data_IF_228158203562
#
_entry.id   IF_228158203562
#
_cell.length_a   1.000
_cell.length_b   1.000
_cell.length_c   1.000
_cell.angle_alpha   90.00
_cell.angle_beta   90.00
_cell.angle_gamma   90.00
#
_symmetry.space_group_name_H-M   'P 1'
#
loop_
_entity.id
_entity.type
_entity.pdbx_description
1 polymer ?
#
# COMPACT_ATOMS: atom_id res chain seq x y z
N UNK A 1 30.51 18.79 -5.30
CA UNK A 1 30.03 18.09 -3.71
C UNK A 1 30.85 16.88 -3.73
N UNK A 2 30.27 16.15 -1.79
CA UNK A 2 31.06 15.09 -1.91
C UNK A 2 30.84 14.09 -2.39
N UNK A 3 31.64 13.01 -3.12
CA UNK A 3 31.85 12.04 -3.69
C UNK A 3 30.96 10.79 -3.12
N UNK A 4 30.01 9.90 -3.67
CA UNK A 4 29.21 9.30 -2.99
C UNK A 4 29.64 7.73 -3.13
N UNK A 5 30.20 7.33 -2.04
CA UNK A 5 30.96 5.74 -1.85
C UNK A 5 29.76 4.57 -2.82
N UNK A 6 29.78 3.22 -3.46
CA UNK A 6 28.55 2.41 -3.37
C UNK A 6 29.33 1.47 -2.39
N UNK A 7 28.50 0.46 -2.28
CA UNK A 7 28.88 -0.37 -1.02
C UNK A 7 28.14 -1.58 -1.87
N UNK A 8 28.88 -2.36 -2.41
CA UNK A 8 27.84 -3.86 -2.85
C UNK A 8 27.41 -4.33 -1.68
N UNK A 9 27.86 -4.83 -0.81
CA UNK A 9 27.60 -5.76 0.66
C UNK A 9 26.31 -5.22 1.16
N UNK A 10 25.51 -4.52 0.95
CA UNK A 10 24.59 -3.82 1.15
C UNK A 10 24.79 -3.30 2.88
N UNK A 11 23.91 -4.07 3.81
CA UNK A 11 24.11 -3.93 4.90
C UNK A 11 25.33 -5.01 6.03
N UNK A 12 25.53 -5.45 5.01
CA UNK A 12 27.23 -7.01 5.08
C UNK A 12 28.07 -6.27 5.24
N UNK A 13 28.27 -4.83 4.79
CA UNK A 13 29.68 -3.83 4.51
C UNK A 13 30.30 -4.01 6.03
N UNK A 14 31.55 -4.43 5.80
CA UNK A 14 32.52 -4.37 6.84
C UNK A 14 32.64 -3.11 7.35
N UNK A 15 32.87 -2.51 8.70
CA UNK A 15 33.27 -1.72 9.49
C UNK A 15 34.27 -0.86 8.90
N UNK A 16 35.35 -1.90 8.29
CA UNK A 16 36.73 -1.38 7.98
C UNK A 16 36.51 -0.53 6.86
N UNK A 17 35.60 -0.81 5.87
CA UNK A 17 34.60 -0.05 4.23
C UNK A 17 34.34 1.20 5.00
N UNK A 18 33.83 1.93 6.01
CA UNK A 18 33.71 3.29 5.99
C UNK A 18 34.41 3.74 6.39
N UNK A 19 34.83 4.72 5.99
CA UNK A 19 35.74 6.07 6.69
C UNK A 19 34.56 7.06 7.48
N UNK A 20 35.29 7.88 8.25
CA UNK A 20 34.61 8.29 9.53
C UNK A 20 33.72 9.56 8.64
N UNK A 21 34.27 10.27 7.23
CA UNK A 21 33.71 11.13 6.73
C UNK A 21 33.30 10.74 5.23
N UNK A 22 32.04 10.02 4.90
CA UNK A 22 31.81 9.96 3.72
C UNK A 22 30.00 10.11 3.44
N UNK A 23 29.78 9.94 2.05
CA UNK A 23 28.39 9.50 1.80
C UNK A 23 28.10 8.39 1.16
N UNK A 24 27.57 7.43 1.80
CA UNK A 24 27.26 5.67 1.36
C UNK A 24 26.03 5.44 0.61
N UNK A 25 25.92 4.60 -0.62
CA UNK A 25 25.16 4.37 -1.02
C UNK A 25 25.18 2.76 -1.09
N UNK A 26 24.35 2.27 -0.18
CA UNK A 26 24.41 0.87 -0.01
C UNK A 26 23.45 0.44 -1.52
N UNK A 27 23.59 -0.75 -1.75
CA UNK A 27 23.08 -2.01 -2.80
C UNK A 27 21.50 -1.97 -2.43
N UNK A 28 21.20 -2.30 -3.27
CA UNK A 28 19.55 -2.46 -3.18
C UNK A 28 19.37 -3.49 -2.01
N UNK A 29 19.30 -3.37 -0.77
CA UNK A 29 19.06 -4.73 0.23
C UNK A 29 18.44 -5.76 0.17
N UNK A 30 17.25 -5.62 -0.83
CA UNK A 30 16.48 -6.69 -1.47
C UNK A 30 17.04 -7.72 -2.65
N UNK A 31 18.06 -7.49 -2.75
CA UNK A 31 19.12 -8.60 -3.70
C UNK A 31 19.77 -8.78 -2.36
N UNK A 32 19.75 -8.77 -0.96
CA UNK A 32 20.62 -9.67 -0.53
C UNK A 32 19.45 -11.00 1.23
N UNK A 33 19.68 -12.06 0.40
CA UNK A 33 19.08 -12.78 1.56
C UNK A 33 18.88 -12.47 3.18
N UNK A 34 19.34 -11.99 4.03
CA UNK A 34 19.69 -11.45 4.66
C UNK A 34 18.54 -10.28 5.43
N UNK A 35 17.88 -9.88 4.21
CA UNK A 35 16.62 -8.76 4.49
C UNK A 35 15.74 -9.35 4.90
N UNK A 36 14.89 -10.42 4.03
CA UNK A 36 14.02 -11.12 4.44
C UNK A 36 13.83 -12.36 5.51
N UNK A 37 14.78 -12.98 5.93
CA UNK A 37 15.02 -14.14 6.25
C UNK A 37 14.75 -13.98 7.82
N UNK A 38 14.58 -15.01 8.57
CA UNK A 38 14.21 -14.71 9.94
C UNK A 38 15.71 -15.58 10.83
N UNK A 39 16.81 -15.77 9.91
CA UNK A 39 17.79 -16.12 10.44
C UNK A 39 18.59 -14.75 11.60
N UNK A 40 19.15 -15.12 12.44
CA UNK A 40 20.27 -14.03 13.29
C UNK A 40 20.84 -13.32 12.32
N UNK A 41 20.89 -11.61 12.35
CA UNK A 41 21.44 -11.06 11.32
C UNK A 41 21.88 -9.93 12.49
N UNK A 42 23.22 -9.59 11.86
CA UNK A 42 23.77 -8.01 13.21
C UNK A 42 24.69 -7.61 12.05
N UNK A 43 24.35 -6.14 12.14
CA UNK A 43 24.95 -5.69 11.84
C UNK A 43 25.77 -5.19 11.93
N UNK A 44 27.31 -5.13 10.63
CA UNK A 44 28.66 -5.09 11.72
C UNK A 44 29.42 -3.74 11.70
N UNK A 45 28.63 -2.72 11.42
CA UNK A 45 29.40 -1.62 11.56
C UNK A 45 28.32 -0.78 13.19
N UNK A 46 29.06 0.34 13.75
CA UNK A 46 28.18 1.16 14.42
C UNK A 46 27.04 2.13 13.38
N UNK A 47 25.58 2.30 14.24
CA UNK A 47 24.75 3.62 13.71
C UNK A 47 24.29 4.35 15.12
N UNK A 48 24.72 5.47 15.06
CA UNK A 48 24.55 6.02 16.33
C UNK A 48 23.08 6.72 16.14
N UNK A 49 22.57 7.26 14.87
CA UNK A 49 21.07 7.88 14.24
C UNK A 49 20.66 6.74 13.27
N UNK A 50 19.66 5.85 13.60
CA UNK A 50 18.86 5.22 12.33
C UNK A 50 17.70 6.51 12.04
N UNK A 51 17.58 6.92 10.98
CA UNK A 51 16.40 7.31 10.37
C UNK A 51 15.40 6.44 9.18
N UNK A 52 14.44 6.30 9.67
CA UNK A 52 13.73 5.53 8.56
C UNK A 52 12.82 6.72 8.05
N UNK A 53 12.78 6.48 6.02
CA UNK A 53 12.63 6.97 4.85
C UNK A 53 11.20 6.12 4.08
N UNK A 54 11.37 5.28 4.41
CA UNK A 54 10.84 4.19 3.97
C UNK A 54 9.42 3.46 4.15
N UNK A 55 8.42 4.84 3.81
CA UNK A 55 7.37 4.52 4.59
C UNK A 55 6.63 3.21 4.40
N UNK A 56 6.59 3.00 3.27
CA UNK A 56 5.49 1.78 1.97
C UNK A 56 6.12 0.77 2.40
N UNK A 57 7.43 0.25 3.28
CA UNK A 57 8.43 -0.71 3.64
C UNK A 57 7.69 -0.87 5.38
N UNK A 58 7.87 0.02 5.93
CA UNK A 58 7.97 0.08 7.61
C UNK A 58 6.59 -1.32 7.96
N UNK A 59 5.83 -1.76 7.36
CA UNK A 59 4.84 -2.52 7.87
C UNK A 59 5.57 -3.78 7.84
N UNK A 60 6.64 -4.65 7.10
CA UNK A 60 7.60 -5.30 7.27
C UNK A 60 8.52 -5.61 8.28
N UNK A 61 8.83 -6.99 8.51
CA UNK A 61 10.01 -7.09 9.71
C UNK A 61 11.40 -7.30 8.81
N UNK A 62 11.44 -6.97 7.98
CA UNK A 62 12.99 -6.28 7.13
C UNK A 62 13.84 -5.86 8.18
N UNK A 63 15.37 -6.85 7.98
CA UNK A 63 16.35 -6.20 8.28
C UNK A 63 16.56 -4.50 8.82
N UNK A 64 16.53 -4.14 7.61
CA UNK A 64 16.56 -2.61 7.16
C UNK A 64 15.73 -1.99 8.03
N UNK A 65 14.75 -2.17 8.79
CA UNK A 65 13.26 -1.59 9.04
C UNK A 65 13.97 -2.04 10.56
N UNK A 66 14.12 -3.01 11.35
CA UNK A 66 13.88 -3.25 12.47
C UNK A 66 15.55 -3.56 12.71
N UNK A 67 16.33 -4.24 12.19
CA UNK A 67 17.58 -4.99 12.78
C UNK A 67 18.50 -4.12 13.21
N UNK A 68 18.48 -2.82 12.75
CA UNK A 68 19.45 -1.87 12.97
C UNK A 68 19.22 -1.74 14.29
N UNK A 69 20.26 -1.48 14.82
CA UNK A 69 20.12 -1.30 16.77
C UNK A 69 21.16 0.30 16.72
N UNK A 70 20.09 1.18 17.17
CA UNK A 70 21.09 2.38 17.32
C UNK A 70 20.26 3.00 18.39
N UNK A 71 20.77 3.74 19.65
CA UNK A 71 20.30 4.96 20.39
C UNK A 71 18.76 5.92 20.05
N UNK A 72 19.15 5.73 18.31
CA UNK A 72 18.46 7.29 18.54
C UNK A 72 17.72 6.89 17.27
N UNK A 73 16.31 6.88 17.12
CA UNK A 73 15.61 6.10 16.07
C UNK A 73 14.56 7.07 15.58
N UNK A 74 14.56 7.48 14.31
CA UNK A 74 13.59 8.44 13.95
C UNK A 74 13.27 8.28 12.75
N UNK A 75 12.27 9.27 12.27
CA UNK A 75 11.79 8.65 10.70
C UNK A 75 12.01 10.54 10.42
N UNK A 76 12.26 10.60 8.41
CA UNK A 76 12.50 11.84 8.16
C UNK A 76 11.28 12.30 7.46
N UNK A 77 11.42 13.66 6.69
CA UNK A 77 10.26 14.24 6.09
C UNK A 77 9.40 13.87 4.91
N UNK A 78 10.12 12.79 4.35
CA UNK A 78 9.27 11.98 3.50
C UNK A 78 8.19 11.66 4.47
N UNK A 79 8.57 10.42 5.42
CA UNK A 79 7.77 9.74 6.39
C UNK A 79 7.26 10.59 6.75
N UNK A 80 7.32 11.77 7.10
CA UNK A 80 6.39 12.82 8.36
C UNK A 80 5.16 13.19 7.45
N UNK A 81 5.42 13.47 5.95
CA UNK A 81 4.61 13.77 4.70
C UNK A 81 3.31 12.83 4.76
N UNK A 82 3.68 11.42 5.06
CA UNK A 82 2.98 10.73 4.60
C UNK A 82 1.80 10.06 5.82
N UNK A 83 2.89 10.19 6.98
CA UNK A 83 1.90 10.57 8.21
C UNK A 83 0.71 11.58 8.59
N UNK A 84 1.23 12.65 7.79
CA UNK A 84 0.40 14.10 8.27
C UNK A 84 -1.10 13.44 7.02
N UNK A 85 -0.89 13.02 5.60
CA UNK A 85 -1.72 12.37 5.05
C UNK A 85 -2.84 11.52 5.63
N UNK A 86 -2.28 10.69 6.18
CA UNK A 86 -2.88 9.39 7.58
C UNK A 86 -3.84 10.34 8.19
N UNK A 87 -3.24 10.96 8.72
CA UNK A 87 -4.02 12.06 9.38
C UNK A 87 -4.69 12.77 9.18
N UNK A 88 -5.17 13.61 8.33
CA UNK A 88 -6.29 13.68 7.74
C UNK A 88 -7.62 13.25 7.43
N UNK A 89 -7.37 11.85 7.38
CA UNK A 89 -8.27 10.59 7.09
C UNK A 89 -8.38 10.19 8.72
N UNK A 90 -7.60 10.07 9.84
CA UNK A 90 -8.03 9.68 11.24
C UNK A 90 -8.38 10.90 12.13
N UNK A 91 -7.81 11.74 11.37
CA UNK A 91 -8.45 13.06 12.48
C UNK A 91 -9.76 13.64 12.21
N UNK A 92 -10.19 13.77 11.11
CA UNK A 92 -11.13 14.62 10.19
C UNK A 92 -12.79 14.02 11.07
N UNK A 93 -13.29 14.98 11.54
CA UNK A 93 -14.49 14.92 12.04
C UNK A 93 -16.16 14.97 10.98
N UNK A 94 -15.90 15.57 10.84
CA UNK A 94 -16.46 16.67 9.46
C UNK A 94 -16.97 16.26 7.84
N UNK A 95 -15.67 15.82 7.92
CA UNK A 95 -15.32 15.27 6.08
C UNK A 95 -15.59 14.20 5.70
N UNK A 96 -16.34 14.42 4.26
CA UNK A 96 -16.87 13.03 3.56
C UNK A 96 -16.00 12.14 2.81
N UNK A 97 -15.41 10.91 3.66
CA UNK A 97 -14.53 10.11 3.26
C UNK A 97 -14.72 9.38 2.10
N UNK A 98 -14.09 9.29 1.14
CA UNK A 98 -14.34 8.00 0.22
C UNK A 98 -13.00 7.44 0.00
N UNK A 99 -13.43 6.14 0.44
CA UNK A 99 -11.75 5.20 0.35
C UNK A 99 -12.17 3.97 -1.14
N UNK A 100 -11.73 4.28 -2.50
CA UNK A 100 -10.51 3.67 -3.11
C UNK A 100 -10.22 2.38 -3.17
N UNK A 101 -10.65 1.28 -3.34
CA UNK A 101 -10.28 -0.24 -3.14
C UNK A 101 -9.97 -1.05 -4.55
N UNK A 102 -8.76 -0.77 -4.82
CA UNK A 102 -8.30 -1.36 -6.51
C UNK A 102 -7.62 -2.45 -6.20
N UNK A 103 -6.73 -3.34 -7.08
CA UNK A 103 -5.67 -4.10 -7.48
C UNK A 103 -6.76 -5.57 -7.75
N UNK A 104 -5.54 -6.75 -6.96
CA UNK A 104 -6.31 -7.95 -7.85
C UNK A 104 -6.02 -8.77 -5.80
N UNK A 105 -6.09 -8.55 -5.02
CA UNK A 105 -5.69 -9.56 -3.82
C UNK A 105 -6.62 -8.62 -2.56
N UNK A 106 -7.65 -8.93 -2.44
CA UNK A 106 -8.42 -8.45 -1.11
C UNK A 106 -8.27 -8.65 0.28
N UNK A 107 -7.47 -10.18 0.12
CA UNK A 107 -6.69 -10.33 1.52
C UNK A 107 -5.81 -9.67 2.19
N UNK A 108 -5.20 -9.23 1.31
CA UNK A 108 -3.92 -8.03 1.68
C UNK A 108 -4.24 -6.87 2.33
N UNK A 109 -5.35 -6.82 2.09
CA UNK A 109 -6.62 -5.22 2.37
C UNK A 109 -7.48 -5.43 3.50
N UNK A 110 -7.66 -6.46 3.71
CA UNK A 110 -9.11 -6.84 4.79
C UNK A 110 -8.98 -6.28 6.07
N UNK A 111 -8.00 -6.06 6.42
CA UNK A 111 -7.58 -5.25 7.96
C UNK A 111 -7.37 -3.46 7.49
N UNK A 112 -7.12 -3.29 6.49
CA UNK A 112 -7.28 -2.30 5.94
C UNK A 112 -8.62 -1.46 5.82
N UNK A 113 -9.46 -2.41 4.97
CA UNK A 113 -10.99 -2.13 4.55
C UNK A 113 -11.43 -2.04 5.66
N UNK A 114 -11.15 -3.14 6.96
CA UNK A 114 -12.61 -3.25 8.72
C UNK A 114 -11.57 -1.98 8.77
N UNK A 115 -10.44 -1.22 9.34
CA UNK A 115 -9.68 0.00 9.73
C UNK A 115 -11.29 1.37 8.81
N UNK A 116 -10.56 1.43 7.77
CA UNK A 116 -11.62 2.37 7.07
C UNK A 116 -13.14 2.57 6.93
N UNK A 117 -13.66 1.33 7.37
CA UNK A 117 -15.16 1.09 6.94
C UNK A 117 -15.64 1.68 8.36
N UNK A 118 -14.65 1.65 9.68
CA UNK A 118 -15.29 3.01 10.26
C UNK A 118 -15.00 4.77 10.94
N UNK A 119 -13.94 4.70 9.59
CA UNK A 119 -14.11 5.81 9.23
C UNK A 119 -14.08 6.79 7.94
N UNK A 120 -14.29 5.92 6.83
CA UNK A 120 -14.54 6.57 5.86
C UNK A 120 -16.40 6.64 5.73
N UNK A 121 -16.75 7.77 4.64
CA UNK A 121 -18.20 7.50 4.13
C UNK A 121 -18.75 6.68 4.05
N UNK A 122 -17.69 6.26 2.42
CA UNK A 122 -18.00 5.43 1.21
C UNK A 122 -16.53 4.85 1.46
N UNK A 123 -17.02 3.49 0.70
CA UNK A 123 -15.64 1.97 -0.08
C UNK A 123 -16.28 1.80 -1.15
N UNK A 124 -15.44 2.35 -2.12
CA UNK A 124 -15.65 1.60 -3.58
C UNK A 124 -14.36 0.33 -3.45
N UNK A 125 -14.92 -0.46 -3.77
CA UNK A 125 -14.59 -1.70 -4.35
C UNK A 125 -14.28 -1.87 -6.08
N UNK A 126 -13.46 -2.06 -6.22
CA UNK A 126 -13.18 -2.02 -7.95
C UNK A 126 -11.80 -2.63 -8.26
N UNK A 127 -11.31 -2.46 -9.34
CA UNK A 127 -10.49 -3.42 -9.92
C UNK A 127 -10.66 -5.25 -9.95
N UNK A 128 -9.72 -5.84 -10.10
CA UNK A 128 -9.73 -7.34 -10.18
C UNK A 128 -9.89 -8.68 -8.68
N UNK A 129 -10.61 -6.76 -7.78
CA UNK A 129 -11.18 -7.84 -6.41
C UNK A 129 -11.94 -7.89 -6.84
N UNK A 130 -13.02 -7.35 -7.90
CA UNK A 130 -14.58 -7.79 -7.66
C UNK A 130 -14.96 -9.10 -8.57
N UNK A 131 -14.12 -10.08 -9.19
CA UNK A 131 -14.19 -10.95 -9.84
C UNK A 131 -14.15 -12.32 -8.60
N UNK A 132 -13.86 -11.76 -7.55
CA UNK A 132 -13.92 -12.71 -6.18
C UNK A 132 -14.66 -12.47 -5.23
N UNK A 133 -15.13 -11.25 -5.16
CA UNK A 133 -16.25 -10.41 -4.11
C UNK A 133 -17.26 -12.03 -3.47
N UNK A 134 -17.74 -12.86 -4.01
CA UNK A 134 -18.71 -14.02 -3.45
C UNK A 134 -17.81 -14.64 -2.39
N UNK A 135 -16.53 -14.81 -2.73
CA UNK A 135 -15.24 -15.72 -1.73
C UNK A 135 -15.34 -15.02 -0.69
N UNK A 136 -15.79 -13.51 -0.09
CA UNK A 136 -15.52 -12.23 0.78
C UNK A 136 -16.54 -12.16 1.53
N UNK A 137 -17.51 -12.81 0.90
CA UNK A 137 -19.29 -12.26 1.23
C UNK A 137 -19.04 -11.98 2.88
N UNK A 138 -18.50 -13.06 3.46
CA UNK A 138 -18.86 -12.70 5.15
C UNK A 138 -17.93 -11.97 5.58
N UNK A 139 -17.09 -11.48 5.13
CA UNK A 139 -15.97 -10.30 5.66
C UNK A 139 -16.82 -9.18 5.18
N UNK A 140 -17.64 -9.01 3.77
CA UNK A 140 -17.85 -7.65 3.34
C UNK A 140 -19.42 -7.41 4.32
N UNK A 141 -19.97 -8.59 4.66
CA UNK A 141 -21.55 -8.43 5.67
C UNK A 141 -21.05 -7.78 6.49
N UNK A 142 -19.76 -8.25 7.30
CA UNK A 142 -19.11 -7.73 8.77
C UNK A 142 -18.84 -6.09 8.74
N UNK A 143 -18.35 -5.73 7.66
CA UNK A 143 -17.85 -4.51 7.22
C UNK A 143 -18.84 -3.54 7.20
N UNK A 144 -20.12 -3.86 5.94
CA UNK A 144 -21.36 -3.37 5.83
C UNK A 144 -22.18 -2.94 7.29
N UNK A 145 -21.53 -3.62 8.23
CA UNK A 145 -22.81 -3.01 9.59
C UNK A 145 -21.72 -1.83 9.79
N UNK A 146 -20.43 -1.36 9.28
CA UNK A 146 -19.68 -0.13 9.87
C UNK A 146 -20.54 1.17 9.49
N UNK A 147 -19.58 1.78 9.54
CA UNK A 147 -20.06 3.58 9.44
C UNK A 147 -20.30 3.73 7.27
N UNK A 148 -19.41 3.01 7.06
CA UNK A 148 -19.21 3.12 5.54
C UNK A 148 -19.86 2.29 4.39
N UNK A 149 -20.41 3.19 3.66
CA UNK A 149 -21.57 2.25 2.61
C UNK A 149 -20.64 1.77 1.67
N UNK A 150 -20.95 0.46 1.27
CA UNK A 150 -20.11 -0.23 0.19
C UNK A 150 -20.49 -0.31 -0.51
N UNK A 151 -19.58 -0.30 -1.73
CA UNK A 151 -20.10 0.32 -3.39
C UNK A 151 -19.04 -0.22 -3.66
N UNK A 152 -19.90 -0.87 -5.17
CA UNK A 152 -19.06 -1.99 -6.16
C UNK A 152 -19.07 -1.34 -7.47
N UNK A 153 -17.87 -1.63 -8.16
CA UNK A 153 -17.55 -1.77 -9.49
C UNK A 153 -18.66 -2.41 -10.76
N UNK A 154 -19.97 -2.07 -11.29
CA UNK A 154 -20.78 -2.30 -12.05
C UNK A 154 -20.74 -3.28 -13.62
N UNK A 155 -19.46 -3.00 -14.19
CA UNK A 155 -18.84 -2.63 -15.12
C UNK A 155 -17.47 -2.70 -15.40
N UNK A 156 -17.02 -3.72 -16.32
CA UNK A 156 -15.52 -3.44 -16.57
C UNK A 156 -15.04 -3.86 -17.93
N UNK A 157 -13.67 -3.84 -18.43
CA UNK A 157 -13.09 -4.45 -19.61
C UNK A 157 -12.50 -5.65 -19.26
N UNK A 158 -12.89 -6.73 -20.63
CA UNK A 158 -12.72 -8.23 -20.16
C UNK A 158 -11.14 -8.13 -21.12
N UNK A 159 -9.91 -9.28 -21.28
CA UNK A 159 -9.27 -9.46 -21.96
C UNK A 159 -9.77 -9.82 -23.70
N UNK A 160 -10.96 -10.46 -23.92
CA UNK A 160 -11.38 -10.62 -24.88
C UNK A 160 -11.83 -9.38 -25.66
N UNK A 161 -11.26 -8.87 -26.89
CA UNK A 161 -11.53 -8.12 -27.93
C UNK A 161 -11.97 -6.66 -27.35
N UNK A 162 -11.45 -6.15 -25.69
CA UNK A 162 -11.47 -4.90 -25.16
C UNK A 162 -13.44 -4.75 -24.91
N UNK A 163 -14.06 -6.01 -24.65
CA UNK A 163 -15.90 -5.83 -24.54
C UNK A 163 -16.04 -5.21 -23.26
N UNK A 164 -17.05 -4.58 -23.21
CA UNK A 164 -17.83 -4.23 -21.76
C UNK A 164 -18.10 -5.34 -21.33
N UNK A 165 -18.06 -5.76 -19.96
CA UNK A 165 -18.75 -6.67 -19.52
C UNK A 165 -19.58 -6.03 -18.16
N UNK A 166 -20.77 -6.45 -17.67
CA UNK A 166 -20.87 -6.05 -16.50
C UNK A 166 -20.92 -7.47 -15.58
N UNK A 167 -20.60 -7.12 -13.86
CA UNK A 167 -20.10 -7.95 -13.23
C UNK A 167 -20.76 -9.22 -12.89
N UNK A 168 -22.42 -9.25 -13.18
CA UNK A 168 -23.17 -10.23 -13.45
C UNK A 168 -23.54 -11.24 -14.27
N UNK A 169 -22.53 -10.63 -15.57
CA UNK A 169 -22.65 -11.75 -16.61
C UNK A 169 -20.69 -12.61 -16.39
N UNK A 170 -20.10 -12.22 -15.36
CA UNK A 170 -18.45 -12.46 -15.10
C UNK A 170 -18.70 -14.15 -14.96
N UNK A 171 -17.70 -14.76 -15.76
CA UNK A 171 -17.32 -16.49 -15.61
C UNK A 171 -16.12 -16.31 -15.87
N UNK A 172 -15.33 -17.98 -15.78
CA UNK A 172 -13.97 -17.93 -16.11
C UNK A 172 -13.35 -17.44 -17.25
N UNK A 173 -14.13 -16.96 -18.30
CA UNK A 173 -13.40 -16.53 -19.25
C UNK A 173 -13.53 -15.19 -19.83
N UNK A 174 -14.29 -14.73 -19.05
CA UNK A 174 -14.50 -13.37 -19.06
C UNK A 174 -14.47 -12.21 -17.88
N UNK A 175 -13.26 -12.46 -17.48
CA UNK A 175 -12.95 -11.74 -15.94
C UNK A 175 -12.45 -10.80 -16.43
N UNK A 176 -12.81 -9.38 -15.76
CA UNK A 176 -12.84 -8.10 -15.63
C UNK A 176 -11.32 -7.63 -15.26
N UNK A 177 -10.56 -6.83 -16.45
CA UNK A 177 -9.18 -6.50 -16.12
C UNK A 177 -8.80 -5.24 -15.37
N UNK A 178 -10.26 -4.06 -16.45
CA UNK A 178 -10.29 -3.15 -16.25
C UNK A 178 -11.52 -2.48 -16.02
N UNK A 179 -11.50 -1.18 -14.99
CA UNK A 179 -13.10 -0.57 -14.70
C UNK A 179 -13.62 0.02 -15.95
N UNK A 180 -14.88 -0.65 -16.01
CA UNK A 180 -15.85 0.01 -16.72
C UNK A 180 -16.30 1.23 -16.94
N UNK A 181 -16.90 2.04 -18.12
CA UNK A 181 -17.50 3.33 -18.06
C UNK A 181 -18.73 3.48 -17.27
N UNK A 182 -19.20 2.83 -17.08
CA UNK A 182 -20.27 2.79 -15.93
C UNK A 182 -20.31 3.15 -14.44
N UNK A 183 -19.14 2.38 -14.30
CA UNK A 183 -18.48 1.99 -13.08
C UNK A 183 -17.75 3.27 -12.36
N UNK A 184 -16.91 4.42 -13.30
CA UNK A 184 -16.17 4.89 -13.77
C UNK A 184 -16.94 6.56 -13.35
N UNK A 185 -17.86 6.25 -14.33
CA UNK A 185 -19.03 7.56 -14.01
C UNK A 185 -19.69 7.19 -12.58
N UNK A 186 -19.77 6.31 -12.00
CA UNK A 186 -20.64 6.19 -10.45
C UNK A 186 -19.32 6.74 -9.84
N UNK A 187 -18.06 6.26 -9.88
CA UNK A 187 -17.31 6.64 -9.20
C UNK A 187 -16.96 7.98 -9.04
N UNK A 188 -16.96 8.30 -9.83
CA UNK A 188 -16.18 10.15 -10.12
C UNK A 188 -17.75 10.92 -9.65
N UNK A 189 -18.91 10.31 -9.56
CA UNK A 189 -19.75 11.13 -8.52
C UNK A 189 -19.43 10.95 -6.90
N UNK A 190 -18.99 10.20 -6.75
CA UNK A 190 -18.47 10.05 -5.24
C UNK A 190 -17.02 10.70 -5.21
N UNK A 191 -16.31 10.33 -6.03
CA UNK A 191 -15.24 11.63 -5.73
C UNK A 191 -15.26 13.11 -5.55
N UNK A 192 -16.60 13.52 -6.02
CA UNK A 192 -16.69 14.94 -6.38
C UNK A 192 -17.98 15.05 -5.11
N UNK A 193 -18.12 14.20 -4.61
CA UNK A 193 -18.58 14.16 -3.22
C UNK A 193 -17.97 14.55 -2.23
N UNK A 194 -16.64 14.23 -1.97
CA UNK A 194 -16.02 13.71 -1.23
C UNK A 194 -15.22 14.66 -0.93
N UNK A 195 -14.89 15.23 0.56
CA UNK A 195 -13.92 16.03 0.91
C UNK A 195 -12.47 15.47 0.45
N UNK A 196 -12.46 14.28 1.41
CA UNK A 196 -11.20 13.72 1.18
C UNK A 196 -11.17 12.49 0.13
N UNK A 197 -10.41 11.75 -0.49
CA UNK A 197 -10.40 10.82 -1.43
C UNK A 197 -9.25 9.82 -0.67
N UNK A 198 -9.06 8.47 -0.24
CA UNK A 198 -7.43 7.67 -0.03
C UNK A 198 -7.70 6.88 -0.75
N UNK A 199 -7.28 6.24 -2.02
CA UNK A 199 -6.98 5.35 -3.08
C UNK A 199 -5.88 4.47 -2.65
N UNK A 200 -6.16 3.23 -2.71
CA UNK A 200 -4.89 2.25 -2.66
C UNK A 200 -5.66 0.99 -3.64
N UNK A 201 -4.16 0.79 -4.45
CA UNK A 201 -4.07 0.05 -5.52
C UNK A 201 -4.87 0.62 -7.16
N UNK A 202 -4.56 -0.44 -8.01
CA UNK A 202 -4.89 -0.20 -9.34
C UNK A 202 -6.23 -0.01 -9.46
N UNK A 203 -7.22 0.55 -10.35
CA UNK A 203 -8.24 0.00 -10.76
C UNK A 203 -8.73 -0.93 -11.95
N UNK A 204 -7.61 -1.12 -12.60
CA UNK A 204 -7.20 -2.09 -13.50
C UNK A 204 -5.48 -3.06 -13.54
N UNK A 205 -5.83 -3.48 -14.41
CA UNK A 205 -4.20 -4.19 -14.31
C UNK A 205 -3.52 -3.68 -15.23
N UNK A 206 -2.16 -3.51 -14.49
CA UNK A 206 -1.42 -2.76 -14.98
C UNK A 206 -0.02 -3.31 -15.31
#
# INVERSE_FOLDING_TARGET
>A
GNPIIFLKNGLDTEEEEISKNGIYLLENVRFHDYETNNDEWKLKFPVDIYCNEAFSCSHRSHKSIIGVKSDIKTYGYCFTKEIDAFDLITKSKNSKILSIIGGSKIEDKMLMMENLSNKSDYIYITGNNVNNLGKYKEFLDKISKNKAQLLFSTDGFTKIDNKIVYYSELNEENKVLDVGPNSLNNLYNYIIKSDIVFWNGALGVT
#
